data_IF_914605512698
#
_entry.id   IF_914605512698
#
_cell.length_a   1.000
_cell.length_b   1.000
_cell.length_c   1.000
_cell.angle_alpha   90.00
_cell.angle_beta   90.00
_cell.angle_gamma   90.00
#
_symmetry.space_group_name_H-M   'P 1'
#
loop_
_entity.id
_entity.type
_entity.pdbx_description
1 polymer ?
#
# COMPACT_ATOMS: atom_id res chain seq x y z
N UNK A 1 64.49 23.89 -37.00
CA UNK A 1 63.30 23.12 -37.17
C UNK A 1 62.45 23.01 -35.54
N UNK A 2 61.46 23.65 -35.06
CA UNK A 2 60.97 23.83 -34.03
C UNK A 2 59.66 22.97 -34.16
N UNK A 3 59.52 21.25 -33.42
CA UNK A 3 58.72 20.83 -33.47
C UNK A 3 57.58 21.23 -32.16
N UNK A 4 56.49 21.86 -32.16
CA UNK A 4 55.31 22.46 -31.33
C UNK A 4 54.56 20.87 -31.30
N UNK A 5 54.88 20.34 -29.62
CA UNK A 5 53.82 19.41 -29.05
C UNK A 5 52.69 20.04 -28.92
N UNK A 6 51.54 20.06 -29.42
CA UNK A 6 49.91 19.99 -29.12
C UNK A 6 50.03 18.93 -28.25
N UNK A 7 49.66 19.55 -26.58
CA UNK A 7 49.10 18.59 -25.86
C UNK A 7 47.76 18.99 -25.58
N UNK A 8 47.10 17.91 -26.28
CA UNK A 8 45.52 17.91 -26.14
C UNK A 8 45.17 17.37 -24.88
N UNK A 9 44.41 18.10 -23.76
CA UNK A 9 44.14 17.80 -22.25
C UNK A 9 42.58 17.69 -22.85
N UNK A 10 42.31 16.34 -22.82
CA UNK A 10 40.62 15.86 -23.08
C UNK A 10 39.96 16.05 -21.39
N UNK A 11 39.25 17.13 -20.74
CA UNK A 11 38.59 16.58 -19.83
C UNK A 11 37.17 16.24 -19.95
N UNK A 12 37.47 14.79 -19.24
CA UNK A 12 36.30 14.05 -18.94
C UNK A 12 35.60 14.39 -18.20
N UNK A 13 34.23 15.13 -18.40
CA UNK A 13 33.49 15.44 -17.57
C UNK A 13 32.13 14.52 -17.55
N UNK A 14 32.71 14.13 -15.93
CA UNK A 14 31.78 13.17 -15.69
C UNK A 14 30.79 13.54 -14.73
N UNK A 15 29.47 13.27 -15.52
CA UNK A 15 28.15 13.14 -15.06
C UNK A 15 27.79 12.88 -14.13
N UNK A 16 28.01 13.38 -12.84
CA UNK A 16 27.11 12.25 -11.96
C UNK A 16 25.86 12.52 -11.49
N UNK A 17 25.54 11.71 -11.91
CA UNK A 17 23.99 11.10 -11.80
C UNK A 17 23.69 10.90 -10.37
N UNK A 18 22.68 11.94 -9.66
CA UNK A 18 22.51 12.03 -7.92
C UNK A 18 21.36 11.06 -8.49
N UNK A 19 20.96 9.79 -7.95
CA UNK A 19 19.70 8.93 -7.84
C UNK A 19 19.47 9.55 -6.74
N UNK A 20 18.24 10.74 -6.24
CA UNK A 20 17.34 10.90 -5.17
C UNK A 20 16.89 9.25 -4.87
N UNK A 21 17.70 8.76 -3.98
CA UNK A 21 17.12 7.34 -2.93
C UNK A 21 15.75 8.24 -2.32
N UNK A 22 14.54 7.57 -2.47
CA UNK A 22 13.19 7.72 -1.91
C UNK A 22 13.54 7.43 -0.28
N UNK A 23 13.86 8.70 0.35
CA UNK A 23 13.92 8.53 2.04
C UNK A 23 12.76 8.10 2.62
N UNK A 24 13.03 6.51 2.82
CA UNK A 24 11.57 6.10 3.64
C UNK A 24 12.41 5.76 5.12
N UNK A 25 11.63 5.92 6.21
CA UNK A 25 11.79 5.55 7.50
C UNK A 25 11.14 4.31 7.90
N UNK A 26 11.49 3.32 8.54
CA UNK A 26 10.42 2.28 8.82
C UNK A 26 10.40 2.45 10.68
N UNK A 27 8.68 2.62 10.57
CA UNK A 27 8.17 2.68 12.19
C UNK A 27 7.90 1.91 13.25
N UNK A 28 8.62 0.63 12.60
CA UNK A 28 8.40 -0.86 12.76
C UNK A 28 7.50 -1.69 12.43
N UNK A 29 7.48 -3.11 12.61
CA UNK A 29 6.58 -4.49 12.79
C UNK A 29 5.49 -4.67 13.66
N UNK A 30 4.72 -4.18 14.01
CA UNK A 30 3.45 -4.92 14.75
C UNK A 30 2.75 -6.13 14.06
N UNK A 31 3.40 -7.21 14.78
CA UNK A 31 2.29 -8.25 14.13
C UNK A 31 2.24 -8.92 12.82
N UNK A 32 1.30 -8.72 12.48
CA UNK A 32 1.31 -9.01 10.71
C UNK A 32 1.34 -7.71 10.06
N UNK A 33 1.62 -6.16 10.66
CA UNK A 33 1.51 -5.09 9.49
C UNK A 33 2.65 -4.10 10.26
N UNK A 34 3.36 -4.29 9.18
CA UNK A 34 3.88 -2.90 8.46
C UNK A 34 3.81 -1.89 8.48
N UNK A 35 4.69 -0.57 9.54
CA UNK A 35 4.62 0.69 9.09
C UNK A 35 5.82 1.50 8.87
N UNK A 36 5.58 2.12 7.99
CA UNK A 36 6.56 3.13 6.98
C UNK A 36 6.13 4.61 6.65
N UNK A 37 7.23 5.54 6.55
CA UNK A 37 6.79 6.87 6.58
C UNK A 37 7.58 7.06 5.61
N UNK A 38 7.14 7.52 4.78
CA UNK A 38 7.80 8.33 3.29
C UNK A 38 7.77 9.56 3.32
N UNK A 39 9.48 10.38 3.27
CA UNK A 39 9.40 11.84 3.06
C UNK A 39 8.67 12.59 1.76
N UNK A 40 8.14 11.83 1.06
CA UNK A 40 7.45 12.33 -0.26
C UNK A 40 6.13 13.20 -0.09
N UNK A 41 5.98 14.24 -0.48
CA UNK A 41 4.64 14.90 -1.33
C UNK A 41 4.02 15.43 0.56
N UNK A 42 4.92 16.21 1.45
CA UNK A 42 5.02 16.55 2.42
C UNK A 42 4.53 15.66 3.92
N UNK A 43 5.26 14.32 3.51
CA UNK A 43 5.49 13.10 4.07
C UNK A 43 3.61 12.20 4.29
N UNK A 44 4.10 10.53 4.24
CA UNK A 44 3.04 10.17 3.97
C UNK A 44 3.34 9.18 4.61
N UNK A 45 2.69 8.55 5.64
CA UNK A 45 2.85 7.29 6.60
C UNK A 45 1.58 6.25 5.79
N UNK A 46 2.59 5.19 5.88
CA UNK A 46 1.62 3.76 5.56
C UNK A 46 1.35 2.73 6.09
N UNK A 47 0.56 1.79 6.39
CA UNK A 47 1.14 0.22 7.42
C UNK A 47 0.44 -0.26 6.16
N UNK A 48 1.02 -1.56 6.18
CA UNK A 48 0.34 -2.53 4.89
C UNK A 48 0.98 -4.31 5.84
N UNK A 49 -0.29 -4.85 5.41
CA UNK A 49 0.16 -6.16 5.48
C UNK A 49 -0.26 -7.30 4.14
N UNK A 50 0.23 -8.49 4.22
CA UNK A 50 -0.01 -9.49 3.32
C UNK A 50 -0.78 -10.40 3.67
N UNK A 51 -1.58 -11.12 2.59
CA UNK A 51 -2.83 -12.07 3.04
C UNK A 51 -1.70 -13.20 3.64
N UNK A 52 -2.37 -13.77 4.47
CA UNK A 52 -2.04 -15.48 4.87
C UNK A 52 -2.68 -16.65 4.21
N UNK A 53 -3.44 -15.78 3.25
CA UNK A 53 -3.88 -17.00 2.69
C UNK A 53 -4.15 -16.66 1.49
N UNK A 54 -4.26 -16.91 0.11
CA UNK A 54 -4.61 -16.70 -1.19
C UNK A 54 -5.09 -17.91 -1.73
N UNK A 55 -6.82 -17.48 -2.41
CA UNK A 55 -7.88 -18.37 -2.94
C UNK A 55 -7.99 -18.30 -4.26
N UNK A 56 -8.17 -18.97 -5.10
CA UNK A 56 -8.64 -18.62 -6.19
C UNK A 56 -7.87 -19.12 -7.71
N UNK A 57 -8.58 -19.71 -8.90
CA UNK A 57 -7.87 -20.64 -9.81
C UNK A 57 -6.92 -19.75 -10.73
N UNK A 58 -6.11 -19.22 -10.21
CA UNK A 58 -4.83 -18.51 -11.59
C UNK A 58 -3.70 -18.95 -11.37
N UNK A 59 -2.86 -18.46 -12.67
CA UNK A 59 -1.05 -19.38 -12.71
C UNK A 59 -0.18 -18.19 -11.79
N UNK A 60 -0.93 -16.82 -11.94
CA UNK A 60 0.12 -15.89 -11.39
C UNK A 60 -0.16 -14.58 -10.76
N UNK A 61 -0.32 -14.17 -9.78
CA UNK A 61 -0.73 -12.47 -9.18
C UNK A 61 0.75 -11.41 -9.30
N UNK A 62 0.26 -10.44 -9.02
CA UNK A 62 1.60 -9.28 -8.69
C UNK A 62 1.21 -9.42 -6.79
N UNK A 63 1.96 -8.37 -6.56
CA UNK A 63 1.44 -7.88 -5.15
C UNK A 63 0.13 -8.07 -5.00
N UNK A 64 0.15 -8.61 -3.19
CA UNK A 64 -1.50 -8.61 -2.78
C UNK A 64 -1.14 -7.73 -1.73
N UNK A 65 -1.86 -6.57 -1.42
CA UNK A 65 -1.66 -6.63 -0.06
C UNK A 65 -2.87 -5.81 0.66
N UNK A 66 -3.55 -5.37 1.52
CA UNK A 66 -4.34 -4.54 2.21
C UNK A 66 -2.99 -3.30 2.89
N UNK A 67 -4.04 -1.94 2.96
CA UNK A 67 -3.23 -0.44 3.25
C UNK A 67 -3.39 0.11 4.12
N UNK A 68 -3.17 1.00 5.33
CA UNK A 68 -3.85 2.26 5.05
C UNK A 68 -2.86 3.21 4.82
N UNK A 69 -3.39 4.42 4.26
CA UNK A 69 -2.29 5.77 3.83
C UNK A 69 -2.91 6.91 4.61
N UNK A 70 -2.33 7.66 5.28
CA UNK A 70 -2.20 8.59 6.72
C UNK A 70 -1.50 9.84 5.25
N UNK A 71 -1.71 10.93 4.97
CA UNK A 71 -1.19 12.31 4.92
C UNK A 71 -0.48 13.05 6.12
N UNK A 72 1.01 13.68 6.36
CA UNK A 72 1.15 14.37 7.33
C UNK A 72 0.26 15.28 7.81
N UNK A 73 -0.69 15.86 8.88
CA UNK A 73 -1.30 17.67 8.92
C UNK A 73 -2.30 17.08 8.63
N UNK A 74 -2.87 16.20 8.56
CA UNK A 74 -4.16 15.72 8.30
C UNK A 74 -5.08 15.13 9.08
N UNK A 75 -6.33 15.15 9.42
CA UNK A 75 -7.20 14.90 10.78
C UNK A 75 -8.28 13.85 10.44
N UNK A 76 -8.01 13.62 9.29
CA UNK A 76 -8.69 12.43 8.69
C UNK A 76 -8.24 10.91 9.22
N UNK A 77 -8.73 9.88 8.95
CA UNK A 77 -8.30 8.28 10.09
C UNK A 77 -7.55 8.07 8.89
N UNK A 78 -7.20 8.20 8.03
CA UNK A 78 -6.13 7.56 6.77
C UNK A 78 -7.28 6.86 5.60
N UNK A 79 -6.79 6.35 4.50
CA UNK A 79 -7.34 6.15 3.42
C UNK A 79 -7.02 4.26 3.30
N UNK A 80 -8.19 3.29 3.42
CA UNK A 80 -7.94 1.99 3.19
C UNK A 80 -8.28 1.42 1.57
N UNK A 81 -7.19 0.69 1.44
CA UNK A 81 -7.01 0.30 0.19
C UNK A 81 -6.39 -0.98 0.08
N UNK A 82 -6.47 -1.73 -1.03
CA UNK A 82 -6.53 -2.85 -1.26
C UNK A 82 -5.90 -3.40 -2.58
N UNK A 83 -5.07 -3.98 -2.76
CA UNK A 83 -3.96 -4.58 -4.01
C UNK A 83 -4.63 -5.91 -4.32
N UNK A 84 -5.31 -6.48 -5.36
CA UNK A 84 -5.25 -7.71 -5.50
C UNK A 84 -4.35 -8.28 -6.06
N UNK A 85 -3.53 -7.79 -7.03
CA UNK A 85 -2.68 -8.05 -7.63
C UNK A 85 -2.89 -8.71 -9.07
N UNK A 86 -3.98 -8.10 -9.86
CA UNK A 86 -4.51 -8.18 -10.72
C UNK A 86 -5.48 -7.35 -11.10
N UNK A 87 -5.47 -6.40 -12.51
CA UNK A 87 -6.72 -5.85 -12.84
C UNK A 87 -8.16 -6.34 -12.95
N UNK A 88 -8.98 -5.55 -11.42
CA UNK A 88 -10.59 -6.05 -11.39
C UNK A 88 -11.15 -5.84 -13.33
N UNK A 89 -12.03 -6.72 -12.75
CA UNK A 89 -13.22 -6.99 -13.78
C UNK A 89 -13.87 -5.12 -13.85
N UNK A 90 -14.36 -4.75 -14.76
CA UNK A 90 -14.87 -3.21 -14.97
C UNK A 90 -16.05 -3.44 -14.02
N UNK A 91 -16.49 -2.27 -13.55
CA UNK A 91 -17.72 -2.07 -12.53
C UNK A 91 -18.08 -2.85 -11.96
N UNK A 92 -16.77 -3.91 -11.52
CA UNK A 92 -16.98 -4.71 -10.06
C UNK A 92 -16.68 -3.99 -8.78
N UNK A 93 -17.26 -4.97 -7.77
CA UNK A 93 -17.17 -4.66 -6.47
C UNK A 93 -16.00 -5.76 -5.69
N UNK A 94 -15.41 -5.08 -4.48
CA UNK A 94 -14.92 -5.99 -4.19
C UNK A 94 -15.43 -5.69 -2.57
N UNK A 95 -15.58 -7.07 -2.26
CA UNK A 95 -16.54 -7.48 -0.66
C UNK A 95 -15.58 -7.83 0.62
N UNK A 96 -15.47 -6.87 1.98
CA UNK A 96 -14.44 -7.25 2.44
C UNK A 96 -15.73 -8.12 3.37
N UNK A 97 -14.99 -8.26 4.30
CA UNK A 97 -15.76 -9.33 5.43
C UNK A 97 -14.75 -9.52 6.78
N UNK A 98 -15.16 -8.89 8.13
CA UNK A 98 -14.68 -8.73 8.82
C UNK A 98 -15.24 -9.81 10.32
N UNK A 99 -14.62 -10.63 10.69
CA UNK A 99 -14.36 -12.08 11.36
C UNK A 99 -16.25 -12.48 11.36
N UNK A 100 -16.45 -12.76 9.77
CA UNK A 100 -17.89 -12.96 9.24
C UNK A 100 -19.25 -12.21 9.93
N UNK A 101 -18.82 -10.91 10.54
CA UNK A 101 -19.83 -10.04 11.41
C UNK A 101 -20.13 -8.17 10.35
N UNK A 102 -19.16 -8.23 9.91
CA UNK A 102 -19.14 -6.89 9.80
C UNK A 102 -18.80 -6.70 8.25
N UNK A 103 -19.60 -6.35 7.40
CA UNK A 103 -19.23 -6.78 5.96
C UNK A 103 -19.09 -4.82 5.22
N UNK A 104 -18.76 -4.84 4.51
CA UNK A 104 -18.55 -3.61 3.29
C UNK A 104 -17.84 -3.58 1.83
N UNK A 105 -18.40 -2.75 1.08
CA UNK A 105 -18.19 -3.27 -0.47
C UNK A 105 -17.60 -2.04 -0.70
N UNK A 106 -16.42 -2.06 -1.77
CA UNK A 106 -15.59 -0.93 -2.06
C UNK A 106 -15.70 -1.18 -3.80
N UNK A 107 -15.41 0.36 -4.28
CA UNK A 107 -15.31 0.41 -5.54
C UNK A 107 -13.81 0.15 -6.43
N UNK A 108 -13.76 -0.31 -7.32
CA UNK A 108 -12.46 -0.90 -7.74
C UNK A 108 -12.17 -0.19 -9.21
N UNK A 109 -11.01 0.29 -9.20
CA UNK A 109 -9.97 1.25 -10.23
C UNK A 109 -8.95 0.07 -10.66
N UNK A 110 -8.80 -0.21 -11.95
CA UNK A 110 -7.81 -1.00 -12.23
C UNK A 110 -7.43 -2.19 -11.61
N UNK A 111 -6.27 -2.33 -10.54
CA UNK A 111 -5.96 -3.29 -9.47
C UNK A 111 -5.72 -2.69 -7.89
N UNK A 112 -6.78 -1.83 -7.83
CA UNK A 112 -6.80 -1.44 -6.84
C UNK A 112 -8.47 -1.24 -6.06
N UNK A 113 -8.81 -1.63 -4.89
CA UNK A 113 -10.16 -1.49 -4.25
C UNK A 113 -9.69 -0.39 -3.14
N UNK A 114 -11.10 0.64 -2.97
CA UNK A 114 -11.03 1.60 -2.47
C UNK A 114 -12.62 1.64 -1.74
N UNK A 115 -12.64 2.67 -0.64
CA UNK A 115 -13.84 3.07 -0.15
C UNK A 115 -14.46 4.38 -0.44
N UNK A 116 -15.82 4.18 -0.59
CA UNK A 116 -16.20 5.20 -1.22
C UNK A 116 -15.76 6.39 -0.61
N UNK A 117 -16.44 6.83 0.70
CA UNK A 117 -16.27 8.38 1.05
C UNK A 117 -14.91 7.73 2.85
N UNK A 118 -14.82 9.12 3.15
CA UNK A 118 -13.95 8.99 4.53
C UNK A 118 -14.86 8.01 5.24
N UNK A 119 -16.03 8.54 5.72
CA UNK A 119 -16.63 7.91 6.61
C UNK A 119 -16.89 6.41 6.75
N UNK A 120 -16.70 5.71 5.04
CA UNK A 120 -16.73 3.95 5.33
C UNK A 120 -15.27 4.04 5.48
N UNK A 121 -14.06 4.88 4.75
CA UNK A 121 -13.30 4.60 5.36
C UNK A 121 -12.77 4.43 7.50
N UNK A 122 -13.36 5.60 7.87
CA UNK A 122 -13.19 5.59 9.24
C UNK A 122 -14.02 4.51 10.06
N UNK A 123 -15.39 3.47 9.27
CA UNK A 123 -15.96 2.95 9.67
C UNK A 123 -15.21 1.35 9.32
N UNK A 124 -14.40 1.27 8.24
CA UNK A 124 -13.28 0.23 8.00
C UNK A 124 -12.94 0.22 9.38
N UNK A 125 -12.24 1.23 9.15
CA UNK A 125 -10.38 1.18 9.84
C UNK A 125 -11.40 0.96 11.67
N UNK A 126 -11.89 0.91 12.19
CA UNK A 126 -13.03 0.85 13.66
C UNK A 126 -13.11 -0.73 13.31
N UNK A 127 -13.87 -1.56 12.48
CA UNK A 127 -13.72 -2.61 12.59
C UNK A 127 -12.59 -3.61 12.54
N UNK A 128 -11.39 -3.32 11.88
CA UNK A 128 -10.12 -3.44 11.43
C UNK A 128 -9.73 -3.42 12.87
N UNK A 129 -9.86 -2.32 13.73
CA UNK A 129 -9.41 -2.03 15.09
C UNK A 129 -9.83 -3.41 16.12
N UNK A 130 -11.23 -3.81 15.76
CA UNK A 130 -11.81 -4.85 16.80
C UNK A 130 -11.88 -6.15 16.37
N UNK A 131 -11.80 -6.45 15.13
CA UNK A 131 -11.53 -7.50 14.40
C UNK A 131 -10.09 -8.68 14.61
N UNK A 132 -10.28 -9.85 14.25
CA UNK A 132 -9.06 -10.75 14.28
C UNK A 132 -8.70 -10.55 12.72
N UNK A 133 -9.88 -11.01 12.13
CA UNK A 133 -9.56 -12.14 10.64
C UNK A 133 -10.43 -11.08 9.53
N UNK A 134 -9.73 -11.10 8.41
CA UNK A 134 -10.43 -9.82 7.55
C UNK A 134 -10.37 -10.53 6.32
N UNK A 135 -11.38 -11.11 5.10
CA UNK A 135 -11.76 -11.67 4.00
C UNK A 135 -11.71 -10.79 2.70
N UNK A 136 -11.28 -10.62 2.10
CA UNK A 136 -11.20 -10.01 1.06
C UNK A 136 -11.49 -10.45 -0.13
N UNK A 137 -12.50 -10.72 -1.29
CA UNK A 137 -13.32 -10.98 -2.46
C UNK A 137 -13.64 -10.35 -3.14
N UNK A 138 -12.78 -10.72 -4.56
CA UNK A 138 -12.36 -9.87 -5.88
C UNK A 138 -12.79 -10.91 -7.16
N UNK A 139 -12.85 -9.89 -8.33
CA UNK A 139 -13.02 -10.59 -9.56
C UNK A 139 -12.29 -9.94 -10.28
N UNK A 140 -10.86 -11.08 -10.96
CA UNK A 140 -10.35 -10.51 -11.56
C UNK A 140 -10.84 -9.49 -13.35
N UNK A 141 -10.21 -9.22 -13.90
CA UNK A 141 -10.76 -8.97 -15.47
C UNK A 141 -10.95 -10.15 -16.25
N UNK A 142 -10.38 -11.29 -16.04
CA UNK A 142 -10.80 -12.20 -16.84
C UNK A 142 -11.41 -13.34 -16.01
N UNK A 143 -12.50 -12.84 -14.95
CA UNK A 143 -13.46 -13.35 -14.17
C UNK A 143 -13.48 -14.25 -13.72
N UNK A 144 -12.21 -14.24 -12.69
CA UNK A 144 -11.05 -15.30 -12.09
C UNK A 144 -11.99 -14.88 -10.26
N UNK A 145 -12.64 -15.25 -10.00
CA UNK A 145 -13.00 -14.80 -8.30
C UNK A 145 -11.51 -15.66 -7.61
N UNK A 146 -11.54 -14.27 -6.43
CA UNK A 146 -10.36 -14.62 -5.44
C UNK A 146 -11.16 -14.09 -4.05
N UNK A 147 -10.55 -14.79 -2.73
CA UNK A 147 -10.34 -14.67 -2.03
C UNK A 147 -9.11 -14.65 -1.13
N UNK A 148 -8.85 -13.32 -0.66
CA UNK A 148 -7.86 -13.91 0.40
C UNK A 148 -7.79 -13.20 1.79
N UNK A 149 -7.62 -13.92 2.77
CA UNK A 149 -7.56 -14.14 4.26
C UNK A 149 -6.35 -12.98 4.46
N UNK A 150 -6.61 -12.30 5.64
CA UNK A 150 -6.12 -11.11 6.26
C UNK A 150 -5.73 -11.49 7.94
N UNK A 151 -4.76 -11.46 8.24
CA UNK A 151 -4.75 -11.48 9.88
C UNK A 151 -4.88 -9.72 10.12
N UNK A 152 -5.62 -9.86 11.07
CA UNK A 152 -5.78 -7.59 11.99
C UNK A 152 -4.27 -7.82 13.16
N UNK A 153 -3.91 -9.11 13.27
CA UNK A 153 -3.19 -8.98 14.55
C UNK A 153 -2.13 -8.22 14.31
N UNK A 154 -1.93 -7.10 15.05
CA UNK A 154 -1.11 -6.18 15.52
C UNK A 154 -1.43 -4.57 14.48
N UNK A 155 -2.91 -4.77 14.10
CA UNK A 155 -3.28 -3.60 13.65
C UNK A 155 -3.47 -2.29 14.06
N UNK A 156 -4.17 -2.08 15.50
CA UNK A 156 -4.24 -0.99 16.02
C UNK A 156 -2.21 -0.85 16.70
N UNK A 157 -1.71 -1.31 16.89
CA UNK A 157 -0.34 -0.90 17.52
C UNK A 157 0.64 -0.23 15.62
N UNK A 158 0.58 -0.86 14.73
CA UNK A 158 0.83 -0.16 13.41
C UNK A 158 0.16 1.22 13.24
N UNK A 159 -1.39 1.03 13.42
CA UNK A 159 -1.94 2.40 13.41
C UNK A 159 -2.13 3.21 14.24
N UNK A 160 -1.44 2.85 15.36
CA UNK A 160 -0.90 3.76 16.52
C UNK A 160 0.11 4.53 16.17
N UNK A 161 1.24 3.91 15.65
CA UNK A 161 2.64 4.40 15.03
C UNK A 161 2.42 5.29 13.65
N UNK A 162 1.44 5.15 12.74
CA UNK A 162 1.16 6.24 12.18
C UNK A 162 0.70 7.61 12.53
N UNK A 163 -0.35 7.19 13.14
CA UNK A 163 -1.28 8.37 13.88
C UNK A 163 0.03 9.23 14.64
N UNK A 164 0.92 8.58 15.14
CA UNK A 164 2.11 9.35 15.78
C UNK A 164 2.62 10.07 15.22
N UNK A 165 3.26 9.66 13.75
CA UNK A 165 4.08 10.21 12.70
C UNK A 165 3.41 11.13 12.21
N UNK A 166 2.42 10.70 11.64
CA UNK A 166 1.79 11.81 10.32
C UNK A 166 0.30 12.18 11.16
N UNK A 167 0.81 13.57 12.49
CA UNK A 167 -0.23 14.36 12.75
C UNK A 167 -0.14 15.66 12.04
#
# INVERSE_FOLDING_TARGET
MFNSFVIIISVFFSLQTYVWAQESSDLGTYGDWQATFWNEGGGICTMMTIPKKEEGKYTKRGEVYAQVVKNMGTKDTGVVNFSAGYTFKENSEVNIKIDDKHSFILFTNKSTAWTQTEKDDASLIKFMKLGNTMIVKGTSSRGTNTKDTYSLKGFVAAYKAINKKCK
#
